data_IF_292350460082
#
_entry.id   IF_292350460082
#
_cell.length_a   1.000
_cell.length_b   1.000
_cell.length_c   1.000
_cell.angle_alpha   90.00
_cell.angle_beta   90.00
_cell.angle_gamma   90.00
#
_symmetry.space_group_name_H-M   'P 1'
#
loop_
_entity.id
_entity.type
_entity.pdbx_description
1 polymer ?
#
# COMPACT_ATOMS: atom_id res chain seq x y z
N UNK A 1 36.23 -5.42 -9.24
CA UNK A 1 35.43 -4.11 -8.91
C UNK A 1 34.04 -4.37 -9.03
N UNK A 2 33.62 -4.35 -9.88
CA UNK A 2 32.15 -4.69 -9.93
C UNK A 2 31.33 -5.76 -9.04
N UNK A 3 32.01 -7.02 -8.93
CA UNK A 3 31.80 -7.55 -7.44
C UNK A 3 31.04 -7.12 -6.23
N UNK A 4 32.51 -6.13 -5.92
CA UNK A 4 32.24 -5.22 -4.74
C UNK A 4 30.96 -4.01 -4.55
N UNK A 5 31.05 -3.85 -5.79
CA UNK A 5 29.41 -2.69 -5.79
C UNK A 5 28.39 -3.79 -6.03
N UNK A 6 27.91 -4.67 -6.61
CA UNK A 6 26.95 -5.88 -6.13
C UNK A 6 27.10 -6.16 -5.08
N UNK A 7 27.53 -6.48 -3.74
CA UNK A 7 27.77 -6.46 -2.64
C UNK A 7 27.19 -5.39 -1.89
N UNK A 8 27.99 -4.11 -2.32
CA UNK A 8 27.10 -3.00 -1.44
C UNK A 8 25.76 -3.27 -1.44
N UNK A 9 25.20 -2.99 -2.90
CA UNK A 9 23.71 -2.92 -3.19
C UNK A 9 23.12 -3.86 -2.25
N UNK A 10 23.37 -5.17 -2.61
CA UNK A 10 23.14 -6.55 -2.12
C UNK A 10 23.01 -5.97 -0.64
N UNK A 11 24.12 -5.70 0.19
CA UNK A 11 23.79 -5.51 1.58
C UNK A 11 23.02 -4.48 1.96
N UNK A 12 23.03 -3.20 1.23
CA UNK A 12 21.75 -2.10 1.39
C UNK A 12 20.42 -2.56 1.22
N UNK A 13 20.22 -3.33 0.21
CA UNK A 13 18.47 -4.03 -0.34
C UNK A 13 18.58 -5.36 1.14
N UNK A 14 19.07 -5.59 1.52
CA UNK A 14 18.95 -6.88 2.72
C UNK A 14 18.89 -5.83 4.22
N UNK A 15 19.06 -4.76 4.31
CA UNK A 15 18.91 -4.36 5.64
C UNK A 15 17.90 -3.59 5.18
N UNK A 16 17.20 -2.52 4.25
CA UNK A 16 16.20 -1.98 3.74
C UNK A 16 15.21 -3.54 4.14
N UNK A 17 15.58 -4.43 3.53
CA UNK A 17 14.17 -6.16 3.96
C UNK A 17 13.84 -6.49 5.21
N UNK A 18 14.52 -5.62 6.26
CA UNK A 18 14.55 -6.30 7.21
C UNK A 18 12.79 -5.51 8.40
N UNK A 19 11.73 -6.61 8.28
CA UNK A 19 10.09 -6.06 8.35
C UNK A 19 10.28 -5.78 9.54
N UNK A 20 9.14 -4.89 10.19
CA UNK A 20 8.78 -4.05 11.52
C UNK A 20 9.55 -5.00 12.31
N UNK A 21 9.69 -3.76 13.42
CA UNK A 21 9.99 -5.28 15.01
C UNK A 21 8.69 -4.60 15.80
N UNK A 22 8.22 -5.65 16.69
CA UNK A 22 7.19 -5.30 18.02
C UNK A 22 7.58 -4.10 18.56
N UNK A 23 8.70 -3.34 18.74
CA UNK A 23 9.61 -2.28 19.16
C UNK A 23 8.99 -0.93 17.90
N UNK A 24 8.86 -1.31 17.00
CA UNK A 24 8.44 -0.28 16.27
C UNK A 24 6.90 0.27 16.40
N UNK A 25 5.94 -0.75 16.94
CA UNK A 25 4.94 -0.04 17.64
C UNK A 25 5.00 0.52 18.80
N UNK A 26 6.11 1.04 19.33
CA UNK A 26 5.89 2.25 20.40
C UNK A 26 6.48 3.07 20.32
N UNK A 27 5.72 4.08 20.78
CA UNK A 27 6.24 5.57 20.28
C UNK A 27 7.60 6.09 21.15
N UNK A 28 8.41 6.13 19.96
CA UNK A 28 9.96 6.67 20.45
C UNK A 28 9.80 8.04 20.56
N UNK A 29 10.86 8.59 21.16
CA UNK A 29 10.86 10.34 21.62
C UNK A 29 10.76 11.01 19.96
N UNK A 30 11.60 10.23 18.88
CA UNK A 30 11.53 11.07 17.67
C UNK A 30 10.03 10.84 16.71
N UNK A 31 9.31 9.80 17.61
CA UNK A 31 8.30 9.04 16.46
C UNK A 31 8.89 8.93 15.21
N UNK A 32 9.69 7.85 15.06
CA UNK A 32 10.70 7.44 14.40
C UNK A 32 10.73 5.64 14.35
N UNK A 33 9.91 5.61 13.27
CA UNK A 33 10.06 3.80 12.98
C UNK A 33 11.47 3.52 12.53
N UNK A 34 11.75 2.16 13.02
CA UNK A 34 13.05 1.69 12.35
C UNK A 34 13.44 1.92 10.56
N UNK A 35 12.93 1.58 9.99
CA UNK A 35 12.89 2.42 8.72
C UNK A 35 12.78 3.35 7.99
N UNK A 36 11.98 4.36 8.87
CA UNK A 36 12.35 6.13 8.66
C UNK A 36 13.77 6.17 9.20
N UNK A 37 14.22 5.83 10.18
CA UNK A 37 15.65 6.22 10.32
C UNK A 37 17.14 5.61 8.81
N UNK A 38 16.15 4.35 9.27
CA UNK A 38 17.14 3.93 7.63
C UNK A 38 17.33 4.83 6.18
N UNK A 39 15.90 5.15 5.84
CA UNK A 39 15.55 6.00 4.98
C UNK A 39 16.42 7.48 5.20
N UNK A 40 16.16 7.89 6.29
CA UNK A 40 17.10 9.25 6.54
C UNK A 40 18.04 9.21 6.14
N UNK A 41 18.95 8.35 7.18
CA UNK A 41 20.32 8.08 7.26
C UNK A 41 20.93 8.04 5.68
N UNK A 42 19.94 6.66 4.78
CA UNK A 42 20.47 6.82 3.05
C UNK A 42 20.43 7.92 2.40
N UNK A 43 19.38 9.07 2.79
CA UNK A 43 19.55 10.11 2.17
C UNK A 43 19.66 11.19 2.58
N UNK A 44 20.58 11.36 3.98
CA UNK A 44 21.51 12.52 4.44
C UNK A 44 22.89 11.96 3.91
N UNK A 45 23.23 10.78 3.65
CA UNK A 45 24.75 10.23 3.79
C UNK A 45 25.16 10.46 2.03
N UNK A 46 24.22 11.26 1.65
CA UNK A 46 24.06 11.14 0.00
C UNK A 46 24.18 10.03 -0.60
N UNK A 47 24.33 8.99 -0.28
CA UNK A 47 23.54 7.48 -0.74
C UNK A 47 22.71 7.73 -2.12
N UNK A 48 21.44 8.20 -1.46
CA UNK A 48 20.31 8.39 -2.58
C UNK A 48 20.65 9.24 -3.69
N UNK A 49 21.71 10.02 -3.75
CA UNK A 49 22.43 10.65 -5.11
C UNK A 49 23.17 9.97 -5.91
N UNK A 50 23.49 9.23 -5.26
CA UNK A 50 24.66 8.66 -6.01
C UNK A 50 24.28 7.30 -6.88
N UNK A 51 22.56 6.76 -5.99
CA UNK A 51 21.94 6.06 -7.00
C UNK A 51 21.05 6.11 -8.02
N UNK A 52 20.99 7.41 -7.70
CA UNK A 52 20.45 8.33 -9.19
C UNK A 52 21.50 8.73 -10.10
N UNK A 53 22.58 9.21 -10.14
CA UNK A 53 23.79 9.45 -10.58
C UNK A 53 24.26 7.75 -11.08
N UNK A 54 24.11 6.89 -10.59
CA UNK A 54 24.73 5.48 -11.55
C UNK A 54 23.14 5.13 -12.17
N UNK A 55 22.59 5.08 -12.02
CA UNK A 55 20.71 5.14 -12.66
C UNK A 55 20.91 5.94 -13.84
N UNK A 56 21.35 6.99 -13.83
CA UNK A 56 21.28 8.29 -15.23
C UNK A 56 22.21 7.44 -16.37
N UNK A 57 23.24 6.76 -16.17
CA UNK A 57 24.43 6.13 -17.07
C UNK A 57 23.73 4.88 -17.90
N UNK A 58 23.55 5.20 -19.12
CA UNK A 58 23.49 3.94 -19.69
C UNK A 58 24.70 2.58 -19.71
N UNK A 59 25.67 3.25 -19.27
CA UNK A 59 26.55 2.12 -19.35
C UNK A 59 26.76 1.14 -17.66
N UNK A 60 25.76 1.81 -17.20
CA UNK A 60 25.74 0.82 -15.86
C UNK A 60 24.46 -0.12 -15.79
N UNK A 61 24.23 -0.74 -16.76
CA UNK A 61 22.60 -1.58 -16.91
C UNK A 61 22.52 -2.34 -16.04
N UNK A 62 24.36 -3.15 -15.78
CA UNK A 62 24.19 -4.13 -14.85
C UNK A 62 23.68 -3.56 -13.45
N UNK A 63 23.73 -2.94 -12.66
CA UNK A 63 23.06 -2.90 -11.38
C UNK A 63 21.69 -2.13 -11.88
N UNK A 64 21.38 -1.70 -12.87
CA UNK A 64 20.22 -0.75 -12.32
C UNK A 64 18.85 -1.46 -11.48
N UNK A 65 18.44 -3.06 -11.78
CA UNK A 65 18.04 -3.75 -11.45
C UNK A 65 18.14 -3.45 -9.61
N UNK A 66 19.13 -3.75 -9.32
CA UNK A 66 19.86 -3.49 -7.80
C UNK A 66 18.98 -1.88 -7.52
N UNK A 67 19.23 -0.87 -8.13
CA UNK A 67 18.96 0.49 -7.83
C UNK A 67 17.35 -0.14 -7.71
N UNK A 68 17.00 -0.58 -8.91
CA UNK A 68 15.23 -0.19 -9.06
C UNK A 68 14.51 -0.90 -7.73
N UNK A 69 15.32 -1.91 -7.10
CA UNK A 69 14.97 -3.17 -5.56
C UNK A 69 15.23 -1.70 -4.51
N UNK A 70 16.39 -0.85 -4.51
CA UNK A 70 16.64 -0.55 -3.31
C UNK A 70 15.90 0.80 -3.32
N UNK A 71 15.33 1.40 -4.78
CA UNK A 71 14.61 2.12 -4.71
C UNK A 71 12.75 2.11 -4.47
N UNK A 72 12.30 0.81 -4.79
CA UNK A 72 11.14 -0.14 -4.23
C UNK A 72 11.19 -0.16 -2.81
N UNK A 73 12.31 -0.38 -1.78
CA UNK A 73 12.50 -1.03 -0.41
C UNK A 73 12.34 0.31 0.35
N UNK A 74 13.35 1.72 -0.37
CA UNK A 74 13.21 3.26 0.51
C UNK A 74 11.58 3.53 0.19
N UNK A 75 10.68 2.96 -0.63
CA UNK A 75 9.48 3.60 -0.53
C UNK A 75 8.31 3.08 -0.02
N UNK A 76 8.66 1.59 0.06
CA UNK A 76 7.14 0.52 0.44
C UNK A 76 6.84 0.70 1.73
N UNK A 77 7.15 1.21 3.18
CA UNK A 77 6.55 1.95 3.99
C UNK A 77 6.01 3.11 3.74
N UNK A 78 6.03 4.28 2.69
CA UNK A 78 5.27 5.12 2.69
C UNK A 78 4.17 5.61 1.38
N UNK A 79 3.38 6.32 2.16
CA UNK A 79 2.43 6.77 0.90
C UNK A 79 2.53 8.13 0.23
N UNK A 80 2.43 7.95 -1.05
CA UNK A 80 2.92 8.50 -1.89
C UNK A 80 2.33 10.06 -1.59
N UNK A 81 1.10 10.22 -1.31
CA UNK A 81 0.08 11.26 -0.84
C UNK A 81 0.79 12.09 0.86
N UNK A 82 1.49 11.46 1.40
CA UNK A 82 1.45 11.65 3.28
C UNK A 82 3.13 12.60 2.14
N UNK A 83 3.87 12.23 1.51
CA UNK A 83 5.76 12.43 1.06
C UNK A 83 5.20 14.25 0.30
N UNK A 84 3.82 13.69 -0.44
CA UNK A 84 3.63 15.36 -1.16
C UNK A 84 3.64 16.24 -0.34
N UNK A 85 2.20 15.79 0.59
CA UNK A 85 1.91 17.00 1.72
C UNK A 85 3.43 17.46 2.11
N UNK A 86 4.00 16.65 3.09
CA UNK A 86 5.48 17.41 3.42
C UNK A 86 5.97 18.97 3.08
N UNK A 87 6.19 18.70 1.81
CA UNK A 87 6.81 19.76 1.26
C UNK A 87 5.70 21.14 0.71
N UNK A 88 4.46 20.98 1.20
CA UNK A 88 3.65 22.24 0.74
C UNK A 88 3.64 23.35 1.88
N UNK A 89 4.11 24.53 1.55
CA UNK A 89 4.11 25.75 2.38
C UNK A 89 2.59 25.28 3.00
N UNK A 90 2.34 24.81 4.43
CA UNK A 90 0.83 24.27 5.23
C UNK A 90 0.44 25.98 5.44
N UNK A 91 -0.93 26.20 4.27
CA UNK A 91 -1.29 27.81 4.57
C UNK A 91 -1.81 27.90 5.93
N UNK A 92 -2.36 29.11 7.01
CA UNK A 92 -2.90 29.28 8.47
C UNK A 92 -4.46 28.66 7.97
N UNK A 93 -5.17 28.30 6.53
CA UNK A 93 -6.26 27.77 6.21
C UNK A 93 -6.22 25.76 6.65
N UNK A 94 -5.03 25.57 6.08
CA UNK A 94 -5.46 24.39 5.72
C UNK A 94 -4.61 23.16 7.17
N UNK A 95 -3.83 24.64 8.19
CA UNK A 95 -3.53 24.35 9.65
C UNK A 95 -4.65 23.72 10.46
N UNK A 96 -5.50 25.31 10.37
CA UNK A 96 -6.97 25.03 10.78
C UNK A 96 -8.04 24.27 10.70
N UNK A 97 -7.64 23.75 9.52
CA UNK A 97 -8.54 22.61 8.86
C UNK A 97 -8.40 20.92 9.52
N UNK A 98 -6.92 21.33 9.43
CA UNK A 98 -6.47 20.03 10.32
C UNK A 98 -6.59 19.66 11.59
N UNK A 99 -6.33 21.37 12.77
CA UNK A 99 -7.08 20.96 13.69
C UNK A 99 -7.99 21.11 13.67
N UNK A 100 -8.87 21.29 13.37
CA UNK A 100 -10.02 20.85 13.28
C UNK A 100 -10.91 19.32 12.81
N UNK A 101 -10.38 18.89 12.21
CA UNK A 101 -10.30 17.36 11.90
C UNK A 101 -9.91 16.68 12.96
N UNK A 102 -8.74 17.35 13.36
CA UNK A 102 -7.96 16.66 14.74
C UNK A 102 -9.09 16.49 15.88
N UNK A 103 -9.56 17.53 16.36
CA UNK A 103 -10.62 17.40 17.09
C UNK A 103 -11.83 17.36 17.01
N UNK A 104 -12.36 16.91 15.77
CA UNK A 104 -13.13 16.19 15.34
C UNK A 104 -12.91 14.85 15.77
N UNK A 105 -11.76 14.12 15.64
CA UNK A 105 -11.54 12.69 16.15
C UNK A 105 -11.41 12.32 17.11
N UNK A 106 -10.45 13.26 17.92
CA UNK A 106 -10.42 13.35 19.40
C UNK A 106 -11.71 13.24 20.24
N UNK A 107 -13.11 14.21 19.36
CA UNK A 107 -14.59 14.30 20.11
C UNK A 107 -15.01 12.86 19.52
N UNK A 108 -14.69 12.44 18.84
CA UNK A 108 -15.52 10.93 18.60
C UNK A 108 -14.96 9.67 19.18
N UNK A 109 -13.59 9.60 19.53
CA UNK A 109 -13.10 9.11 20.32
C UNK A 109 -13.51 8.88 21.91
N UNK A 110 -13.81 10.37 22.17
CA UNK A 110 -13.96 10.70 23.79
C UNK A 110 -15.72 10.38 23.40
N UNK A 111 -16.24 10.52 22.76
CA UNK A 111 -17.26 9.96 22.74
C UNK A 111 -17.75 8.10 23.06
N UNK A 112 -17.01 7.78 22.11
CA UNK A 112 -16.78 6.31 22.08
C UNK A 112 -16.25 5.82 23.40
N UNK A 113 -15.30 6.53 23.94
CA UNK A 113 -14.95 6.21 25.02
C UNK A 113 -16.07 6.26 26.07
N UNK A 114 -16.19 7.01 26.01
CA UNK A 114 -18.08 7.51 26.97
C UNK A 114 -18.86 6.62 26.49
N UNK A 115 -19.63 6.33 25.33
CA UNK A 115 -20.38 5.20 25.43
C UNK A 115 -20.10 3.92 25.66
N UNK A 116 -18.47 3.54 25.43
CA UNK A 116 -18.37 2.42 26.36
C UNK A 116 -18.30 2.32 28.06
N UNK A 117 -18.00 2.97 28.21
CA UNK A 117 -18.08 3.27 29.87
C UNK A 117 -19.62 3.30 29.94
N UNK A 118 -20.71 4.12 29.44
CA UNK A 118 -21.89 4.11 29.58
C UNK A 118 -22.30 2.82 29.80
N UNK A 119 -21.94 1.76 28.57
CA UNK A 119 -22.34 0.29 28.43
C UNK A 119 -21.49 -0.67 29.42
N UNK A 120 -20.76 -0.04 29.99
CA UNK A 120 -20.23 -0.80 31.19
C UNK A 120 -21.19 -0.22 32.69
N UNK A 121 -21.26 -1.86 33.44
CA UNK A 121 -21.72 -1.73 34.69
C UNK A 121 -20.72 -0.78 35.40
N UNK A 122 -21.31 0.35 36.49
CA UNK A 122 -20.47 1.21 37.53
C UNK A 122 -19.79 0.34 38.96
N UNK A 123 -20.65 -0.98 38.57
CA UNK A 123 -19.79 -1.61 39.59
C UNK A 123 -19.47 -2.89 38.81
N UNK A 124 -18.18 -3.31 40.05
CA UNK A 124 -17.71 -4.66 39.64
C UNK A 124 -18.28 -5.74 39.18
N UNK A 125 -17.90 -6.57 38.53
CA UNK A 125 -18.49 -7.52 37.89
C UNK A 125 -19.05 -8.76 38.87
N UNK A 126 -18.55 -9.04 40.14
CA UNK A 126 -19.06 -9.77 41.26
C UNK A 126 -20.26 -9.02 42.16
N UNK A 127 -20.55 -8.24 41.35
CA UNK A 127 -21.85 -7.15 42.23
C UNK A 127 -22.58 -6.98 41.48
N UNK A 128 -22.69 -7.98 40.27
CA UNK A 128 -23.83 -7.26 39.42
C UNK A 128 -25.24 -7.46 39.59
N UNK A 129 -25.71 -8.88 40.51
CA UNK A 129 -26.88 -8.97 40.56
C UNK A 129 -27.50 -9.99 39.33
N UNK A 130 -28.57 -10.54 39.93
CA UNK A 130 -29.22 -11.78 39.26
C UNK A 130 -30.64 -11.64 38.46
N UNK A 131 -30.62 -11.42 37.18
CA UNK A 131 -32.40 -10.95 36.78
C UNK A 131 -32.61 -12.28 36.09
N UNK A 132 -33.51 -12.00 35.49
CA UNK A 132 -34.63 -13.21 34.69
C UNK A 132 -34.53 -12.47 33.79
N UNK A 133 -34.57 -13.04 32.34
CA UNK A 133 -34.96 -12.75 30.80
C UNK A 133 -35.66 -13.39 30.32
N UNK A 134 -37.33 -13.16 30.49
CA UNK A 134 -38.58 -13.85 30.38
C UNK A 134 -39.01 -13.87 28.42
N UNK A 135 -39.05 -14.76 27.99
CA UNK A 135 -39.46 -15.40 26.75
C UNK A 135 -38.09 -15.52 25.61
N UNK A 136 -36.70 -15.72 25.97
CA UNK A 136 -35.64 -16.31 25.12
C UNK A 136 -35.46 -17.77 25.62
N UNK A 137 -35.39 -18.64 24.89
CA UNK A 137 -35.34 -20.00 24.51
C UNK A 137 -34.40 -19.75 25.79
N UNK A 138 -34.48 -20.93 26.55
CA UNK A 138 -33.86 -21.66 27.90
C UNK A 138 -33.81 -22.95 27.86
N UNK A 139 -33.10 -23.63 28.40
CA UNK A 139 -33.18 -25.16 29.15
C UNK A 139 -34.04 -25.40 29.96
N UNK A 140 -34.99 -24.20 30.21
CA UNK A 140 -36.48 -24.53 31.28
C UNK A 140 -37.38 -24.53 30.93
N UNK A 141 -38.22 -25.29 31.10
CA UNK A 141 -40.20 -25.38 30.61
C UNK A 141 -40.72 -23.81 30.65
N UNK A 142 -40.50 -23.04 31.21
CA UNK A 142 -40.95 -21.64 30.85
C UNK A 142 -40.14 -20.38 30.25
N UNK A 143 -38.89 -20.98 29.67
CA UNK A 143 -37.95 -19.87 28.69
C UNK A 143 -37.29 -19.13 29.77
N UNK A 144 -36.78 -19.39 30.74
CA UNK A 144 -36.69 -18.09 31.23
C UNK A 144 -34.77 -17.94 31.02
N UNK A 145 -33.83 -16.79 31.37
CA UNK A 145 -33.08 -17.26 30.96
C UNK A 145 -32.37 -16.40 32.19
N UNK A 146 -31.69 -17.06 33.13
CA UNK A 146 -30.40 -16.37 34.10
C UNK A 146 -29.69 -14.81 33.98
N UNK A 147 -29.42 -13.84 33.96
CA UNK A 147 -27.97 -12.84 33.47
C UNK A 147 -27.62 -12.34 35.19
N UNK A 148 -26.32 -12.82 35.21
CA UNK A 148 -25.40 -12.27 35.89
C UNK A 148 -24.88 -10.47 35.99
N UNK A 149 -25.41 -9.81 34.86
CA UNK A 149 -25.58 -8.97 34.94
C UNK A 149 -26.52 -8.04 34.23
N UNK A 150 -26.52 -6.66 34.25
CA UNK A 150 -27.76 -5.33 33.56
C UNK A 150 -27.72 -5.66 32.20
N UNK A 151 -28.49 -6.12 31.40
CA UNK A 151 -28.58 -5.03 30.00
C UNK A 151 -29.02 -4.50 29.57
N UNK A 152 -28.67 -3.77 28.81
CA UNK A 152 -29.74 -2.25 28.76
C UNK A 152 -30.15 -2.51 27.12
N UNK A 153 -29.96 -3.60 26.29
CA UNK A 153 -30.34 -3.98 25.14
C UNK A 153 -30.76 -5.18 24.59
N UNK A 154 -31.62 -5.93 24.70
CA UNK A 154 -32.10 -7.49 24.65
C UNK A 154 -31.79 -8.11 23.31
N UNK A 155 -31.18 -7.38 22.43
CA UNK A 155 -30.38 -7.54 21.04
C UNK A 155 -28.99 -7.66 21.49
N UNK A 156 -27.80 -7.35 22.37
CA UNK A 156 -26.69 -7.31 22.32
C UNK A 156 -26.75 -8.70 23.18
N UNK A 157 -27.14 -9.42 23.36
CA UNK A 157 -26.71 -10.66 24.41
C UNK A 157 -25.75 -11.54 23.65
N UNK A 158 -24.79 -11.14 23.87
CA UNK A 158 -23.67 -11.35 22.94
C UNK A 158 -23.20 -12.62 23.85
N UNK A 159 -23.16 -13.17 24.92
CA UNK A 159 -22.39 -13.90 26.37
C UNK A 159 -23.06 -15.37 25.58
N UNK A 160 -24.22 -15.59 24.93
CA UNK A 160 -24.83 -16.67 24.47
C UNK A 160 -24.00 -16.94 23.07
N UNK A 161 -23.63 -15.80 22.48
CA UNK A 161 -22.56 -16.50 21.07
C UNK A 161 -20.93 -16.69 21.39
N UNK A 162 -20.91 -16.41 22.38
CA UNK A 162 -19.17 -16.38 22.33
C UNK A 162 -18.86 -17.75 22.48
N UNK A 163 -20.04 -18.83 23.00
CA UNK A 163 -19.59 -20.03 23.09
C UNK A 163 -19.74 -21.23 21.72
N UNK A 164 -20.53 -20.44 20.48
CA UNK A 164 -20.85 -21.27 19.53
C UNK A 164 -19.83 -20.55 18.73
N UNK A 165 -19.30 -22.26 17.63
CA UNK A 165 -18.66 -22.12 17.29
C UNK A 165 -18.86 -20.70 16.05
N UNK A 166 -17.69 -19.88 15.57
CA UNK A 166 -18.17 -18.90 15.09
C UNK A 166 -17.99 -19.32 13.51
N UNK A 167 -19.05 -19.49 12.30
CA UNK A 167 -18.43 -19.55 11.03
C UNK A 167 -17.80 -19.21 10.49
N UNK A 168 -16.15 -20.35 10.26
CA UNK A 168 -14.76 -20.02 9.83
C UNK A 168 -14.98 -19.19 8.30
N UNK A 169 -14.69 -18.08 7.77
CA UNK A 169 -14.21 -17.58 6.86
C UNK A 169 -13.21 -18.51 5.85
N UNK A 170 -14.12 -19.22 4.69
CA UNK A 170 -13.18 -20.06 3.97
C UNK A 170 -11.30 -19.33 3.37
N UNK A 171 -10.30 -19.93 3.86
CA UNK A 171 -9.44 -19.77 3.84
C UNK A 171 -8.78 -19.09 2.31
N UNK A 172 -9.65 -19.30 2.00
CA UNK A 172 -9.61 -18.26 -0.15
C UNK A 172 -10.04 -17.02 0.36
N UNK A 173 -10.97 -16.55 1.34
CA UNK A 173 -11.95 -15.25 1.17
C UNK A 173 -11.31 -14.04 2.08
N UNK A 174 -9.87 -15.10 3.44
CA UNK A 174 -9.42 -14.52 4.27
C UNK A 174 -8.60 -13.26 3.58
N UNK A 175 -8.65 -11.89 4.13
CA UNK A 175 -7.64 -10.64 3.24
C UNK A 175 -6.22 -11.32 3.38
N UNK A 176 -5.35 -11.43 2.85
CA UNK A 176 -4.25 -11.80 2.93
C UNK A 176 -3.53 -10.52 3.84
N UNK A 177 -2.66 -11.43 5.27
CA UNK A 177 -1.87 -10.63 6.17
C UNK A 177 -0.54 -10.01 5.60
N UNK A 178 -0.78 -8.63 4.82
CA UNK A 178 0.09 -8.09 4.08
C UNK A 178 0.34 -7.09 4.66
N UNK A 179 2.07 -7.06 5.11
CA UNK A 179 2.79 -6.18 5.73
C UNK A 179 2.40 -4.85 5.07
N UNK A 180 1.29 -4.45 4.80
CA UNK A 180 0.62 -2.63 4.51
C UNK A 180 0.76 -2.32 5.71
N UNK A 181 1.78 -2.07 6.75
CA UNK A 181 2.26 -1.14 7.34
C UNK A 181 2.42 0.11 7.07
N UNK A 182 1.68 0.61 6.47
CA UNK A 182 2.12 1.95 5.81
C UNK A 182 1.77 3.05 7.14
N UNK A 183 3.03 3.59 7.38
CA UNK A 183 2.62 4.84 8.57
C UNK A 183 2.80 6.18 8.19
N UNK A 184 2.60 6.83 9.33
CA UNK A 184 2.57 8.46 8.87
C UNK A 184 3.83 8.52 9.05
N UNK A 185 5.08 8.82 8.26
CA UNK A 185 6.33 9.35 9.08
C UNK A 185 6.57 10.54 9.64
N UNK A 186 7.17 10.76 10.26
CA UNK A 186 8.08 12.26 10.68
C UNK A 186 8.31 13.45 10.06
N UNK A 187 8.20 14.33 9.43
CA UNK A 187 7.94 15.46 8.56
C UNK A 187 9.24 15.69 8.17
N UNK A 188 10.51 15.63 8.83
CA UNK A 188 11.82 15.77 7.88
C UNK A 188 11.84 14.84 7.27
N UNK A 189 11.40 13.36 7.49
CA UNK A 189 11.91 12.16 6.74
C UNK A 189 11.19 12.51 5.40
N UNK A 190 9.97 12.60 5.61
CA UNK A 190 9.07 13.25 4.17
C UNK A 190 9.54 14.30 3.50
N UNK A 191 10.15 15.34 4.02
CA UNK A 191 10.51 16.45 3.54
C UNK A 191 12.19 15.78 2.70
N UNK A 192 12.39 15.24 2.89
CA UNK A 192 14.22 14.98 2.74
C UNK A 192 13.48 13.76 1.56
N UNK A 193 12.75 12.77 1.68
CA UNK A 193 12.43 11.86 1.20
C UNK A 193 11.30 12.18 -0.29
N UNK A 194 10.93 13.74 -0.03
CA UNK A 194 9.98 13.96 -1.17
C UNK A 194 11.16 14.59 -2.43
N UNK A 195 11.95 15.54 -1.41
CA UNK A 195 13.51 15.92 -2.63
C UNK A 195 14.46 15.53 -3.47
N UNK A 196 14.19 13.83 -2.70
CA UNK A 196 14.56 12.80 -3.39
C UNK A 196 13.93 11.75 -4.37
N UNK A 197 12.45 12.10 -4.32
CA UNK A 197 11.73 11.52 -5.16
C UNK A 197 11.44 12.48 -6.16
N UNK A 198 11.31 13.37 -6.24
CA UNK A 198 11.78 14.31 -7.43
C UNK A 198 12.66 14.28 -8.33
N UNK A 199 14.31 14.24 -7.67
CA UNK A 199 15.32 13.68 -8.16
C UNK A 199 15.30 12.78 -9.07
N UNK A 200 14.91 11.58 -8.48
CA UNK A 200 14.89 9.89 -8.98
C UNK A 200 13.60 10.17 -10.23
N UNK A 201 12.69 10.73 -10.05
CA UNK A 201 11.84 10.88 -11.24
C UNK A 201 12.37 11.36 -12.53
N UNK A 202 13.05 12.73 -11.92
CA UNK A 202 13.77 13.41 -13.22
C UNK A 202 14.87 12.75 -14.00
N UNK A 203 15.45 11.99 -13.51
CA UNK A 203 16.88 11.38 -13.57
C UNK A 203 16.77 9.92 -14.01
N UNK A 204 16.10 9.03 -13.59
CA UNK A 204 16.62 7.74 -13.47
C UNK A 204 14.91 7.15 -13.59
N UNK A 205 14.01 7.77 -13.91
CA UNK A 205 12.74 6.74 -13.59
C UNK A 205 12.62 6.00 -14.79
N UNK A 206 12.58 6.33 -15.78
CA UNK A 206 11.90 6.40 -17.22
C UNK A 206 13.14 5.22 -17.67
N UNK A 207 14.12 5.83 -17.59
CA UNK A 207 15.20 4.48 -17.64
C UNK A 207 15.29 3.33 -16.66
N UNK A 208 15.05 3.45 -15.53
CA UNK A 208 15.10 2.44 -14.67
C UNK A 208 13.90 1.14 -15.09
N UNK A 209 12.61 1.86 -15.74
CA UNK A 209 11.41 1.35 -15.75
C UNK A 209 11.41 0.17 -17.28
N UNK A 210 12.07 1.72 -17.86
CA UNK A 210 12.11 0.65 -20.08
C UNK A 210 13.54 -0.42 -19.22
N UNK A 211 14.89 -0.11 -18.85
CA UNK A 211 15.78 -1.02 -18.24
C UNK A 211 15.56 -2.39 -17.94
N UNK A 212 14.59 -2.53 -16.68
CA UNK A 212 14.75 -3.12 -15.53
C UNK A 212 13.45 -3.99 -16.18
N UNK A 213 12.62 -4.34 -17.18
CA UNK A 213 11.06 -4.69 -17.68
C UNK A 213 12.08 -6.22 -17.84
N UNK A 214 12.65 -6.38 -19.01
CA UNK A 214 12.68 -8.05 -19.38
C UNK A 214 13.44 -8.28 -18.01
N UNK A 215 14.55 -8.00 -17.34
CA UNK A 215 15.39 -8.68 -16.03
C UNK A 215 14.19 -8.69 -14.67
N UNK A 216 13.44 -7.99 -14.48
CA UNK A 216 12.30 -7.75 -13.38
C UNK A 216 11.17 -9.16 -13.54
N UNK A 217 11.24 -9.13 -14.90
CA UNK A 217 9.95 -10.24 -15.42
C UNK A 217 10.61 -11.95 -15.80
N UNK A 218 12.19 -11.62 -16.06
CA UNK A 218 12.91 -12.99 -16.45
C UNK A 218 12.48 -14.19 -15.36
N UNK A 219 11.97 -15.42 -16.27
CA UNK A 219 11.98 -16.56 -15.60
C UNK A 219 13.57 -16.99 -14.68
N UNK A 220 14.62 -16.47 -15.19
CA UNK A 220 15.66 -16.32 -14.22
C UNK A 220 16.17 -15.63 -13.71
N UNK A 221 15.55 -15.66 -12.45
CA UNK A 221 15.64 -15.00 -10.82
C UNK A 221 16.47 -15.41 -10.55
N UNK A 222 17.84 -14.20 -10.76
CA UNK A 222 19.28 -14.57 -9.85
C UNK A 222 18.46 -14.70 -8.46
N UNK A 223 19.76 -15.46 -7.44
CA UNK A 223 19.71 -15.93 -6.08
C UNK A 223 19.73 -14.56 -5.22
N UNK A 224 18.44 -14.67 -4.58
CA UNK A 224 18.36 -13.20 -3.89
C UNK A 224 17.02 -11.63 -4.47
N UNK A 225 16.83 -12.37 -6.01
CA UNK A 225 15.80 -11.38 -6.65
C UNK A 225 14.63 -11.54 -6.96
N UNK A 226 14.35 -12.91 -6.14
CA UNK A 226 12.95 -13.38 -6.47
C UNK A 226 11.67 -12.43 -6.63
N UNK A 227 12.24 -11.44 -5.38
CA UNK A 227 10.80 -10.27 -5.46
C UNK A 227 10.68 -8.84 -6.83
N UNK A 228 12.04 -8.95 -7.55
CA UNK A 228 11.76 -8.04 -8.41
C UNK A 228 10.96 -7.88 -9.07
N UNK A 229 9.79 -8.31 -9.59
CA UNK A 229 8.42 -7.72 -10.10
C UNK A 229 7.81 -7.13 -9.38
N UNK A 230 7.62 -7.89 -8.01
CA UNK A 230 6.76 -6.88 -7.10
C UNK A 230 7.66 -5.71 -6.78
N UNK A 231 9.23 -5.23 -6.98
CA UNK A 231 9.63 -3.58 -6.51
C UNK A 231 9.74 -3.06 -7.78
N UNK A 232 9.33 -3.71 -9.13
CA UNK A 232 9.15 -2.73 -9.95
C UNK A 232 7.57 -2.45 -9.82
N UNK A 233 6.46 -3.25 -9.47
CA UNK A 233 5.62 -2.68 -9.13
C UNK A 233 5.16 -1.44 -8.35
N UNK A 234 6.07 -1.86 -7.37
CA UNK A 234 5.73 -0.87 -6.00
C UNK A 234 6.52 1.04 -6.34
N UNK A 235 7.80 0.85 -7.41
CA UNK A 235 8.19 2.04 -7.69
C UNK A 235 7.25 2.18 -8.99
N UNK A 236 6.98 1.68 -9.40
CA UNK A 236 6.09 2.13 -10.77
C UNK A 236 4.53 2.77 -10.23
N UNK A 237 3.92 2.01 -9.33
CA UNK A 237 2.95 2.55 -8.27
C UNK A 237 3.28 3.62 -7.76
N UNK A 238 4.02 3.70 -6.96
CA UNK A 238 4.34 5.15 -5.82
C UNK A 238 4.89 6.30 -6.85
N UNK A 239 5.46 6.15 -7.73
CA UNK A 239 6.00 6.96 -8.78
C UNK A 239 4.95 7.60 -9.45
N UNK A 240 4.00 7.21 -9.89
CA UNK A 240 2.82 7.53 -10.78
C UNK A 240 1.98 8.20 -9.70
N UNK A 241 1.88 7.57 -8.67
CA UNK A 241 0.82 8.16 -7.75
C UNK A 241 1.49 9.59 -7.54
N UNK A 242 2.88 9.83 -6.80
CA UNK A 242 3.49 11.39 -6.42
C UNK A 242 3.55 12.38 -7.62
N UNK A 243 3.32 11.75 -8.94
CA UNK A 243 3.62 12.58 -9.83
C UNK A 243 2.53 13.12 -10.27
N UNK A 244 1.33 12.54 -10.01
CA UNK A 244 -0.19 12.63 -10.19
C UNK A 244 0.03 13.96 -9.13
N UNK A 245 0.22 13.54 -8.01
CA UNK A 245 -0.63 14.29 -6.97
C UNK A 245 0.60 15.67 -6.65
N UNK A 246 1.92 15.63 -6.94
CA UNK A 246 2.66 16.51 -6.85
C UNK A 246 2.69 17.49 -7.91
N UNK A 247 1.07 16.89 -8.54
CA UNK A 247 1.47 18.19 -10.07
C UNK A 247 2.79 18.49 -11.19
N UNK A 248 3.54 16.81 -10.75
CA UNK A 248 4.81 17.19 -11.87
C UNK A 248 4.92 16.90 -13.26
N UNK A 249 5.57 17.19 -14.28
CA UNK A 249 5.81 17.65 -15.68
C UNK A 249 5.41 16.00 -15.91
N UNK A 250 4.38 15.31 -16.79
CA UNK A 250 3.84 14.04 -16.88
C UNK A 250 5.50 13.36 -17.87
N UNK A 251 6.13 14.07 -18.50
CA UNK A 251 7.82 13.59 -19.20
C UNK A 251 8.42 12.68 -18.31
N UNK A 252 8.26 13.14 -16.81
CA UNK A 252 9.08 12.50 -16.16
C UNK A 252 8.60 10.72 -15.94
N UNK A 253 7.37 10.69 -16.46
CA UNK A 253 6.77 9.25 -16.66
C UNK A 253 6.57 8.76 -17.59
N UNK A 254 6.87 9.45 -18.52
CA UNK A 254 6.72 9.04 -20.06
C UNK A 254 6.68 7.47 -20.12
N UNK A 255 7.46 7.01 -19.93
CA UNK A 255 7.77 5.62 -20.06
C UNK A 255 6.22 4.52 -19.47
N UNK A 256 5.75 5.03 -18.75
CA UNK A 256 4.67 4.49 -18.24
C UNK A 256 3.14 4.73 -18.74
N UNK A 257 3.59 6.08 -20.04
CA UNK A 257 2.21 6.25 -20.73
C UNK A 257 2.06 5.55 -21.69
N UNK A 258 2.61 4.78 -22.10
CA UNK A 258 2.88 4.11 -23.38
C UNK A 258 1.61 2.73 -23.35
N UNK A 259 0.91 2.49 -24.44
CA UNK A 259 0.70 1.55 -24.72
C UNK A 259 1.26 0.08 -24.34
N UNK A 260 2.32 0.03 -24.60
CA UNK A 260 3.01 -1.09 -24.20
C UNK A 260 3.60 -1.10 -22.89
N UNK A 261 3.45 -0.31 -22.00
CA UNK A 261 3.51 -0.43 -20.30
C UNK A 261 2.15 -0.51 -20.11
N UNK A 262 1.02 -0.12 -20.44
CA UNK A 262 -0.08 -0.30 -20.18
C UNK A 262 -0.56 -2.12 -20.17
N UNK A 263 0.43 -2.26 -21.73
CA UNK A 263 -0.28 -3.64 -21.97
C UNK A 263 0.78 -5.14 -20.87
N UNK A 264 1.91 -4.54 -20.85
CA UNK A 264 2.57 -5.28 -19.71
C UNK A 264 2.12 -5.28 -18.79
N UNK A 265 2.10 -4.48 -18.09
CA UNK A 265 0.95 -4.36 -16.68
C UNK A 265 -0.30 -5.38 -16.48
N UNK A 266 -1.25 -5.04 -17.79
CA UNK A 266 -2.14 -5.99 -17.70
C UNK A 266 -1.83 -7.27 -17.92
N UNK A 267 -0.98 -7.93 -19.10
CA UNK A 267 -0.56 -9.42 -19.47
C UNK A 267 -0.01 -9.90 -18.09
N UNK A 268 0.98 -9.15 -17.05
CA UNK A 268 1.15 -10.07 -16.34
C UNK A 268 0.30 -9.81 -14.92
N UNK A 269 -0.81 -9.15 -14.79
CA UNK A 269 -1.19 -9.04 -13.93
C UNK A 269 -2.37 -10.61 -14.40
N UNK A 270 -2.67 -10.79 -15.36
CA UNK A 270 -3.83 -11.94 -16.22
C UNK A 270 -2.83 -12.97 -15.73
N UNK A 271 -1.73 -13.31 -16.69
CA UNK A 271 -0.77 -14.32 -15.68
C UNK A 271 -0.46 -14.38 -14.43
N UNK A 272 -0.48 -13.57 -13.45
CA UNK A 272 -0.53 -13.98 -12.07
C UNK A 272 -1.92 -14.55 -11.60
N UNK A 273 -2.74 -13.83 -12.19
CA UNK A 273 -4.52 -14.40 -11.17
C UNK A 273 -4.93 -15.56 -12.16
N UNK A 274 -4.22 -16.40 -13.45
CA UNK A 274 -3.78 -17.36 -13.64
C UNK A 274 -3.37 -18.48 -12.93
N UNK A 275 -2.29 -18.17 -12.84
CA UNK A 275 -0.95 -19.37 -11.91
C UNK A 275 -1.58 -19.35 -10.61
N UNK A 276 -2.69 -18.28 -9.55
CA UNK A 276 -3.05 -18.29 -8.45
C UNK A 276 -3.99 -19.53 -8.59
N UNK A 277 -4.89 -19.55 -10.18
CA UNK A 277 -5.76 -20.91 -9.93
C UNK A 277 -5.24 -21.94 -10.15
N UNK A 278 -3.91 -22.38 -11.35
CA UNK A 278 -3.27 -23.50 -11.43
C UNK A 278 -2.20 -23.72 -9.82
N UNK A 279 -1.98 -22.87 -9.67
CA UNK A 279 -0.29 -23.43 -8.07
C UNK A 279 -1.30 -23.17 -7.36
N UNK A 280 -2.05 -23.78 -6.62
CA UNK A 280 -2.95 -23.70 -5.11
C UNK A 280 -1.58 -24.33 -3.99
N UNK A 281 -0.91 -24.10 -4.26
CA UNK A 281 0.11 -24.19 -3.03
C UNK A 281 1.03 -22.78 -2.71
N UNK A 282 1.66 -22.51 -3.62
CA UNK A 282 2.19 -21.01 -4.47
C UNK A 282 0.86 -19.78 -4.50
N UNK A 283 -0.34 -20.18 -4.75
CA UNK A 283 -1.33 -19.17 -5.11
C UNK A 283 -1.46 -17.66 -4.21
N UNK A 284 -0.84 -17.89 -2.85
CA UNK A 284 -0.47 -16.59 -1.99
C UNK A 284 0.44 -15.72 -2.33
N UNK A 285 1.57 -16.31 -3.25
CA UNK A 285 2.78 -15.51 -3.48
C UNK A 285 2.37 -14.75 -4.88
N UNK A 286 1.59 -15.78 -5.52
CA UNK A 286 0.95 -15.02 -7.16
C UNK A 286 -0.69 -14.31 -6.38
N UNK A 287 -0.91 -14.23 -5.65
CA UNK A 287 -1.81 -13.70 -5.03
C UNK A 287 -1.38 -11.77 -5.15
N UNK A 288 -0.53 -12.16 -4.30
CA UNK A 288 0.48 -10.86 -3.71
C UNK A 288 0.87 -10.27 -5.03
N UNK A 289 1.84 -10.77 -5.74
CA UNK A 289 2.11 -10.34 -7.34
C UNK A 289 1.12 -9.60 -7.76
N UNK A 290 -0.09 -10.51 -7.95
CA UNK A 290 -1.51 -10.06 -8.69
C UNK A 290 -1.83 -8.71 -7.89
N UNK A 291 -1.52 -8.59 -6.54
CA UNK A 291 -2.33 -7.59 -5.91
C UNK A 291 -1.32 -5.83 -5.87
N UNK A 292 -0.08 -6.42 -6.15
CA UNK A 292 0.72 -4.91 -6.47
C UNK A 292 0.61 -4.47 -7.88
N UNK A 293 0.66 -5.73 -9.16
CA UNK A 293 0.08 -5.22 -10.58
C UNK A 293 -1.03 -4.69 -10.30
N UNK A 294 -2.40 -5.13 -9.53
CA UNK A 294 -3.44 -4.46 -9.67
C UNK A 294 -3.14 -3.16 -9.21
N UNK A 295 -2.94 -2.94 -8.06
CA UNK A 295 -2.22 -1.40 -7.49
C UNK A 295 -1.76 -0.48 -8.30
N UNK A 296 -0.28 -1.00 -9.37
CA UNK A 296 -0.12 -0.44 -10.50
C UNK A 296 -0.92 0.07 -11.81
N UNK A 297 -2.09 -1.12 -12.07
CA UNK A 297 -2.26 -0.91 -13.03
C UNK A 297 -3.76 -0.19 -12.97
N UNK A 298 -4.06 -0.09 -11.33
CA UNK A 298 -5.02 1.35 -10.70
C UNK A 298 -4.31 2.58 -11.16
N UNK A 299 -3.22 2.86 -10.68
CA UNK A 299 -2.29 4.21 -10.70
C UNK A 299 -2.02 4.33 -12.04
N UNK A 300 -1.79 3.52 -13.27
CA UNK A 300 -1.79 3.83 -14.72
C UNK A 300 -3.10 4.73 -14.94
N UNK A 301 -4.28 4.10 -14.76
CA UNK A 301 -5.18 4.20 -15.25
C UNK A 301 -5.74 6.10 -14.94
N UNK A 302 -5.52 6.41 -13.55
CA UNK A 302 -5.64 7.61 -12.83
C UNK A 302 -4.97 9.00 -13.29
N UNK A 303 -3.68 8.11 -13.75
CA UNK A 303 -2.58 8.77 -14.26
C UNK A 303 -3.13 9.40 -15.87
N UNK A 304 -3.51 8.45 -16.51
CA UNK A 304 -3.92 8.90 -17.53
C UNK A 304 -4.78 9.88 -18.05
N UNK A 305 -5.88 9.44 -16.88
CA UNK A 305 -6.82 10.63 -16.69
C UNK A 305 -6.28 11.56 -16.40
N UNK A 306 -5.87 11.86 -15.26
CA UNK A 306 -5.25 12.92 -14.58
C UNK A 306 -4.24 14.16 -16.27
N UNK A 307 -3.43 12.74 -16.80
CA UNK A 307 -2.90 14.00 -17.96
C UNK A 307 -4.10 14.15 -18.62
N UNK A 308 -5.13 13.28 -19.29
CA UNK A 308 -6.16 14.05 -20.13
C UNK A 308 -6.88 15.69 -19.43
N UNK A 309 -7.46 15.38 -18.59
CA UNK A 309 -7.45 16.33 -18.01
C UNK A 309 -7.03 17.94 -17.45
N UNK A 310 -5.79 17.54 -17.17
CA UNK A 310 -4.98 18.65 -16.69
C UNK A 310 -3.49 18.97 -17.62
N UNK A 311 -3.30 18.27 -18.44
CA UNK A 311 -2.04 18.12 -19.36
C UNK A 311 -2.32 18.95 -20.77
N UNK A 312 -0.49 19.02 -21.16
CA UNK A 312 -1.02 19.99 -22.07
C UNK A 312 -1.59 19.14 -23.69
N UNK A 313 -1.50 20.58 -24.76
CA UNK A 313 -2.42 19.16 -25.91
C UNK A 313 -1.97 18.87 -26.58
N UNK A 314 -0.41 18.55 -26.42
CA UNK A 314 0.56 17.22 -26.99
C UNK A 314 0.30 15.96 -26.23
N UNK A 315 0.35 16.27 -24.87
CA UNK A 315 0.13 15.18 -24.48
C UNK A 315 -1.24 15.02 -23.99
N UNK A 316 -2.28 15.07 -24.24
CA UNK A 316 -3.79 14.95 -24.52
C UNK A 316 -3.95 14.30 -25.84
N UNK A 317 -2.80 14.62 -26.77
CA UNK A 317 -3.07 13.70 -28.44
C UNK A 317 -2.66 12.67 -28.17
N UNK A 318 -1.24 12.69 -27.21
CA UNK A 318 -0.86 11.37 -27.36
C UNK A 318 -1.33 10.49 -26.42
N UNK A 319 -1.90 10.47 -25.16
CA UNK A 319 -2.34 9.80 -24.56
C UNK A 319 -4.20 9.95 -24.83
N UNK A 320 -4.28 10.61 -25.27
CA UNK A 320 -5.64 10.23 -25.88
C UNK A 320 -6.25 9.16 -26.28
N UNK A 321 -4.64 9.19 -27.52
CA UNK A 321 -4.58 8.08 -28.87
C UNK A 321 -4.20 6.65 -28.05
N UNK A 322 -3.50 6.47 -26.90
CA UNK A 322 -3.50 5.45 -26.48
C UNK A 322 -4.94 5.09 -25.48
N UNK A 323 -5.31 6.11 -24.85
CA UNK A 323 -6.59 5.75 -23.84
C UNK A 323 -7.68 5.07 -24.64
N UNK A 324 -8.23 5.86 -26.63
CA UNK A 324 -8.78 5.25 -27.19
C UNK A 324 -8.26 3.75 -27.94
N UNK A 325 -7.07 3.82 -28.16
CA UNK A 325 -6.48 2.17 -28.37
C UNK A 325 -7.08 0.92 -26.66
N UNK A 326 -6.87 2.16 -25.88
CA UNK A 326 -6.78 0.71 -24.75
C UNK A 326 -8.51 0.64 -24.62
N UNK A 327 -9.48 1.47 -24.57
CA UNK A 327 -11.12 1.36 -24.69
C UNK A 327 -11.28 0.33 -25.81
N UNK A 328 -11.13 0.25 -27.10
CA UNK A 328 -11.45 -0.68 -27.88
C UNK A 328 -10.82 -1.86 -27.79
N UNK A 329 -10.02 -2.49 -27.03
CA UNK A 329 -9.30 -3.65 -26.96
C UNK A 329 -10.32 -3.93 -25.93
N UNK A 330 -10.87 -5.04 -26.20
CA UNK A 330 -11.33 -5.94 -25.56
C UNK A 330 -11.08 -6.35 -24.33
N UNK A 331 -9.78 -7.11 -24.28
CA UNK A 331 -9.46 -7.56 -23.11
C UNK A 331 -8.65 -6.78 -22.22
N UNK A 332 -8.39 -5.18 -22.52
CA UNK A 332 -8.28 -4.42 -21.53
C UNK A 332 -9.30 -3.84 -20.90
N UNK A 333 -10.59 -3.78 -21.73
CA UNK A 333 -12.01 -3.12 -20.96
C UNK A 333 -12.45 -4.38 -19.91
N UNK A 334 -12.22 -5.64 -20.10
CA UNK A 334 -13.24 -6.99 -19.33
C UNK A 334 -12.65 -7.05 -18.24
N UNK A 335 -10.92 -6.82 -18.16
CA UNK A 335 -10.11 -7.60 -16.94
C UNK A 335 -10.64 -6.90 -15.76
N UNK A 336 -10.72 -5.16 -15.91
CA UNK A 336 -10.98 -4.69 -14.31
C UNK A 336 -12.69 -4.94 -13.90
N UNK A 337 -13.75 -5.25 -14.75
CA UNK A 337 -14.72 -6.23 -14.78
C UNK A 337 -14.52 -7.39 -13.97
N UNK A 338 -13.59 -8.07 -14.96
CA UNK A 338 -13.44 -9.91 -14.17
C UNK A 338 -12.89 -9.88 -12.94
N UNK A 339 -11.80 -8.91 -12.23
CA UNK A 339 -11.26 -8.84 -11.25
C UNK A 339 -12.47 -8.44 -10.03
N UNK A 340 -13.19 -7.45 -10.31
CA UNK A 340 -14.59 -6.98 -9.20
C UNK A 340 -15.60 -8.05 -9.36
N UNK A 341 -16.03 -8.86 -10.38
CA UNK A 341 -16.79 -10.22 -10.35
C UNK A 341 -16.39 -11.01 -9.23
N UNK A 342 -14.78 -11.45 -9.46
CA UNK A 342 -14.11 -12.66 -9.04
C UNK A 342 -14.32 -12.14 -7.82
N UNK A 343 -14.03 -10.71 -7.08
CA UNK A 343 -13.37 -10.81 -5.58
C UNK A 343 -14.44 -10.22 -4.86
N UNK A 344 -15.75 -9.32 -5.02
CA UNK A 344 -16.91 -9.11 -4.52
C UNK A 344 -17.15 -9.67 -3.93
N UNK A 345 -17.67 -9.25 -2.69
CA UNK A 345 -18.25 -10.35 -1.54
C UNK A 345 -20.30 -9.91 -1.97
N UNK A 346 -20.55 -11.14 -2.88
CA UNK A 346 -21.83 -11.41 -2.88
C UNK A 346 -22.57 -11.41 -1.61
#
# INVERSE_FOLDING_TARGET
MKLLVERIFALSRYVLAISDTDLDKERTPQDMNSHDQLVLAILESGFGKLLVEISENSAERDFHLWILEIFAMLLKQHEARDVVEAGSIRTAEERKRQENEMRKVVEQETEKQLNKRRCISSRHTAFAGSYILKGLKAINKDNDMVVNKVIKNCNDIDHLNKRKIQHRAPKSRRPFDIETNKHISALNVRIVLRSFCIEMLQKSYCRLICGCKDSAFSGKRTLGQDKADIHYFILMQFSLEFCRLAELSPEYIKASLSIEAFHHVQTQLDNYLEKVRIERKEGRIHGLRAQYALAAYKELLLTLISVLKSGNQEWKREVGSACSHILRVEEYRDLSSCVIRKFMVG
#
